data_IF_893523104427
#
_entry.id   IF_893523104427
#
_cell.length_a   1.000
_cell.length_b   1.000
_cell.length_c   1.000
_cell.angle_alpha   90.00
_cell.angle_beta   90.00
_cell.angle_gamma   90.00
#
_symmetry.space_group_name_H-M   'P 1'
#
loop_
_entity.id
_entity.type
_entity.pdbx_description
1 polymer ?
#
# COMPACT_ATOMS: atom_id res chain seq x y z
N UNK A 1 3.77 1.38 -19.66
CA UNK A 1 4.27 -0.09 -20.48
C UNK A 1 3.86 -1.44 -18.80
N UNK A 2 2.38 -1.42 -18.99
CA UNK A 2 1.96 -2.34 -17.63
C UNK A 2 1.59 -3.51 -18.40
N UNK A 3 1.29 -3.04 -19.51
CA UNK A 3 0.15 -4.05 -20.20
C UNK A 3 1.22 -5.23 -21.25
N UNK A 4 2.40 -6.23 -20.72
CA UNK A 4 2.60 -7.57 -20.91
C UNK A 4 2.27 -8.25 -20.30
N UNK A 5 0.94 -8.05 -19.49
CA UNK A 5 0.68 -9.88 -18.91
C UNK A 5 1.28 -11.16 -18.76
N UNK A 6 2.19 -10.71 -18.83
CA UNK A 6 3.42 -12.08 -18.03
C UNK A 6 2.85 -12.67 -17.13
N UNK A 7 2.33 -12.25 -16.18
CA UNK A 7 2.07 -12.52 -14.64
C UNK A 7 0.61 -12.95 -14.46
N UNK A 8 -0.07 -12.76 -15.58
CA UNK A 8 -1.42 -12.97 -15.87
C UNK A 8 -1.63 -14.52 -15.71
N UNK A 9 -1.92 -15.35 -14.50
CA UNK A 9 -2.37 -16.65 -14.31
C UNK A 9 -3.35 -16.85 -15.58
N UNK A 10 -3.05 -18.29 -16.27
CA UNK A 10 -3.81 -19.22 -17.03
C UNK A 10 -5.36 -19.24 -16.50
N UNK A 11 -6.51 -19.14 -17.27
CA UNK A 11 -7.43 -18.72 -17.22
C UNK A 11 -8.30 -20.05 -16.55
N UNK A 12 -7.12 -21.22 -16.03
CA UNK A 12 -7.80 -22.41 -15.95
C UNK A 12 -7.59 -22.48 -14.10
N UNK A 13 -7.01 -21.07 -13.38
CA UNK A 13 -6.23 -20.77 -12.35
C UNK A 13 -6.71 -19.66 -11.36
N UNK A 14 -7.94 -20.06 -10.33
CA UNK A 14 -8.75 -19.11 -9.82
C UNK A 14 -7.48 -18.16 -9.11
N UNK A 15 -7.07 -17.15 -8.87
CA UNK A 15 -6.97 -16.01 -7.86
C UNK A 15 -6.69 -16.58 -6.48
N UNK A 16 -5.78 -16.80 -5.24
CA UNK A 16 -6.03 -16.97 -4.30
C UNK A 16 -6.19 -15.25 -3.67
N UNK A 17 -7.56 -14.99 -3.67
CA UNK A 17 -8.39 -13.64 -3.47
C UNK A 17 -7.92 -13.53 -2.14
N UNK A 18 -7.82 -14.34 -0.68
CA UNK A 18 -7.00 -14.05 0.18
C UNK A 18 -5.91 -13.80 0.69
N UNK A 19 -4.81 -14.37 -0.34
CA UNK A 19 -3.62 -14.50 0.09
C UNK A 19 -3.38 -12.74 -0.47
N UNK A 20 -3.74 -12.32 -1.65
CA UNK A 20 -3.77 -11.27 -2.44
C UNK A 20 -4.51 -10.38 -1.73
N UNK A 21 -5.37 -10.36 -0.81
CA UNK A 21 -5.89 -9.17 -0.11
C UNK A 21 -5.15 -9.51 1.25
N UNK A 22 -4.75 -10.01 1.83
CA UNK A 22 -3.59 -10.11 3.49
C UNK A 22 -2.31 -9.27 2.54
N UNK A 23 -1.84 -9.53 1.52
CA UNK A 23 -0.64 -8.57 0.87
C UNK A 23 -0.40 -7.19 0.38
N UNK A 24 -2.36 -7.04 0.12
CA UNK A 24 -2.92 -5.58 0.07
C UNK A 24 -2.72 -4.98 1.16
N UNK A 25 -3.74 -5.48 1.85
CA UNK A 25 -3.81 -5.30 3.66
C UNK A 25 -2.33 -4.59 4.25
N UNK A 26 -1.76 -5.16 4.55
CA UNK A 26 -0.10 -5.17 4.44
C UNK A 26 0.66 -3.87 3.67
N UNK A 27 0.32 -4.01 2.73
CA UNK A 27 1.27 -2.64 1.88
C UNK A 27 0.87 -1.87 2.03
N UNK A 28 -1.20 -1.42 2.37
CA UNK A 28 -1.41 -0.02 2.81
C UNK A 28 -0.90 0.20 3.94
N UNK A 29 -1.05 -0.80 5.21
CA UNK A 29 -0.86 -0.61 6.81
C UNK A 29 0.85 0.04 6.62
N UNK A 30 1.71 -0.49 5.90
CA UNK A 30 3.27 0.17 5.77
C UNK A 30 3.64 0.80 5.03
N UNK A 31 2.26 1.74 4.00
CA UNK A 31 2.56 3.12 3.19
C UNK A 31 1.95 4.05 4.25
N UNK A 32 1.17 3.85 4.87
CA UNK A 32 -0.16 4.46 5.80
C UNK A 32 1.07 4.65 7.09
N UNK A 33 1.52 3.93 7.48
CA UNK A 33 2.53 4.23 8.61
C UNK A 33 4.22 4.63 8.31
N UNK A 34 4.63 4.85 7.60
CA UNK A 34 5.34 5.63 6.66
C UNK A 34 5.32 6.79 6.66
N UNK A 35 4.50 7.39 5.61
CA UNK A 35 3.48 8.56 5.04
C UNK A 35 3.02 9.74 6.69
N UNK A 36 2.68 8.68 7.94
CA UNK A 36 2.35 9.47 9.27
C UNK A 36 3.52 8.95 10.39
N UNK A 37 4.66 8.87 9.87
CA UNK A 37 6.26 8.77 10.42
C UNK A 37 5.89 7.57 12.02
N UNK A 38 5.40 6.44 12.01
CA UNK A 38 4.88 5.18 12.65
C UNK A 38 3.47 4.60 12.62
N UNK A 39 3.03 4.11 13.61
CA UNK A 39 1.94 3.28 13.34
C UNK A 39 0.79 4.44 14.03
N UNK A 40 0.09 3.85 12.92
CA UNK A 40 -1.26 4.24 12.44
C UNK A 40 -2.21 3.42 13.43
N UNK A 41 -2.85 4.31 14.11
CA UNK A 41 -4.19 4.16 15.06
C UNK A 41 -5.19 3.58 14.43
N UNK A 42 -5.73 2.36 14.64
CA UNK A 42 -7.12 2.12 14.19
C UNK A 42 -7.97 2.71 14.85
N UNK A 43 -9.10 3.52 14.59
CA UNK A 43 -10.44 3.64 15.14
C UNK A 43 -11.01 2.40 15.96
N UNK A 44 -11.69 2.20 17.12
CA UNK A 44 -12.87 0.94 17.33
C UNK A 44 -13.89 0.83 16.20
N UNK A 45 -14.09 -0.03 15.61
CA UNK A 45 -15.46 -0.32 14.83
C UNK A 45 -15.11 0.23 12.95
N UNK A 46 -13.37 0.74 13.14
CA UNK A 46 -13.08 0.81 11.99
C UNK A 46 -12.74 -0.55 11.26
N UNK A 47 -13.18 -0.84 9.74
CA UNK A 47 -12.18 -1.51 9.11
C UNK A 47 -10.47 -1.01 8.68
N UNK A 48 -9.66 -2.38 9.53
CA UNK A 48 -8.31 -1.70 9.44
C UNK A 48 -7.80 -1.31 7.96
N UNK A 49 -7.91 -1.99 7.08
CA UNK A 49 -7.43 -1.78 5.76
C UNK A 49 -8.10 -0.50 4.62
N UNK A 50 -9.01 -0.08 4.82
CA UNK A 50 -10.10 0.84 4.22
C UNK A 50 -9.67 2.63 5.42
N UNK A 51 -9.21 2.12 6.61
CA UNK A 51 -8.49 3.18 7.19
C UNK A 51 -7.09 3.43 6.51
N UNK A 52 -6.03 2.60 6.70
CA UNK A 52 -5.35 2.72 5.98
C UNK A 52 -5.02 3.45 4.44
N UNK A 53 -6.06 3.35 3.68
CA UNK A 53 -6.33 3.73 2.25
C UNK A 53 -7.04 4.85 2.78
N UNK A 54 -7.24 5.60 3.51
CA UNK A 54 -8.11 6.92 3.67
C UNK A 54 -6.68 7.74 4.43
N UNK A 55 -5.99 7.06 5.04
CA UNK A 55 -5.04 8.09 5.88
C UNK A 55 -3.79 8.02 4.33
N UNK A 56 -3.66 7.16 3.43
CA UNK A 56 -2.45 7.58 2.15
C UNK A 56 -3.38 8.13 1.15
N UNK A 57 -5.03 8.69 1.28
CA UNK A 57 -5.60 9.13 0.53
C UNK A 57 -5.59 10.34 0.72
N UNK A 58 -5.70 10.88 1.98
CA UNK A 58 -6.01 12.29 2.25
C UNK A 58 -4.55 12.37 2.37
N UNK A 59 -3.20 12.05 2.93
CA UNK A 59 -2.28 12.31 2.74
C UNK A 59 -1.65 12.99 1.05
N UNK A 60 -2.18 12.07 0.19
CA UNK A 60 -1.56 12.27 -0.68
C UNK A 60 -2.44 13.59 -1.04
N UNK A 61 -3.64 13.84 -1.14
CA UNK A 61 -4.58 15.13 -1.12
C UNK A 61 -4.25 16.37 -0.52
N UNK A 62 -2.91 16.13 0.83
CA UNK A 62 -3.54 17.41 1.28
C UNK A 62 -3.01 18.29 0.30
N UNK A 63 -3.11 19.74 1.14
CA UNK A 63 -3.48 20.92 0.30
C UNK A 63 -1.48 21.07 0.12
N UNK A 64 -0.97 21.77 -1.22
CA UNK A 64 0.27 22.26 -1.49
C UNK A 64 1.31 21.22 -1.55
N UNK A 65 0.65 19.62 -2.04
CA UNK A 65 1.36 19.15 -2.50
C UNK A 65 1.07 18.16 -4.00
N UNK A 66 2.11 18.13 -4.43
CA UNK A 66 2.14 17.86 -6.56
C UNK A 66 1.61 16.40 -6.38
N UNK A 67 1.51 16.07 -7.51
CA UNK A 67 1.18 14.06 -7.75
C UNK A 67 3.10 13.94 -7.52
N UNK A 68 3.78 14.66 -8.07
CA UNK A 68 5.19 13.86 -7.92
C UNK A 68 5.78 13.90 -6.33
N UNK A 69 5.47 14.90 -5.46
CA UNK A 69 5.33 14.31 -4.23
C UNK A 69 5.39 13.44 -3.74
N UNK A 70 4.00 13.30 -4.00
CA UNK A 70 2.81 11.93 -3.77
C UNK A 70 3.67 10.46 -4.29
N UNK A 71 4.35 10.61 -5.57
CA UNK A 71 4.65 9.50 -5.87
C UNK A 71 5.80 9.25 -5.60
N UNK A 72 6.90 10.34 -4.87
CA UNK A 72 7.73 10.04 -4.67
C UNK A 72 8.00 9.53 -3.24
N UNK A 73 7.16 9.83 -2.50
CA UNK A 73 6.60 9.31 -0.74
C UNK A 73 6.19 8.00 -1.18
N UNK A 74 5.40 7.23 -1.83
CA UNK A 74 4.91 6.16 -2.34
C UNK A 74 6.07 4.79 -2.94
N UNK A 75 7.12 5.79 -3.62
CA UNK A 75 8.34 5.02 -4.10
C UNK A 75 9.24 4.93 -2.71
N UNK A 76 9.28 5.86 -1.93
CA UNK A 76 10.37 5.60 -0.75
C UNK A 76 9.77 4.39 -0.11
N UNK A 77 8.27 4.92 0.74
CA UNK A 77 8.04 4.10 1.46
C UNK A 77 7.77 2.39 0.86
N UNK A 78 7.53 2.20 -0.44
CA UNK A 78 7.79 0.65 -1.04
C UNK A 78 9.46 0.00 -1.37
N UNK A 79 10.61 1.56 -1.43
CA UNK A 79 11.60 0.83 -1.12
C UNK A 79 12.00 0.52 0.61
N UNK A 80 11.57 1.62 1.63
CA UNK A 80 11.74 0.97 2.89
C UNK A 80 11.19 -0.32 3.48
N UNK A 81 9.98 -0.64 3.05
CA UNK A 81 9.26 -2.11 2.79
C UNK A 81 10.38 -2.90 2.28
N UNK A 82 10.55 -2.96 1.19
CA UNK A 82 11.51 -4.34 0.53
C UNK A 82 12.57 -4.17 1.29
N UNK A 83 13.21 -2.90 2.05
CA UNK A 83 14.75 -2.97 2.88
C UNK A 83 14.39 -3.98 3.80
N UNK A 84 12.89 -3.74 4.67
CA UNK A 84 12.82 -4.30 5.62
C UNK A 84 12.50 -5.85 5.37
N UNK A 85 11.93 -6.21 4.45
CA UNK A 85 11.59 -7.93 4.14
C UNK A 85 13.09 -8.62 4.04
N UNK A 86 13.81 -8.08 3.12
CA UNK A 86 15.64 -8.59 3.00
C UNK A 86 16.22 -8.79 4.09
N UNK A 87 15.96 -8.02 5.63
CA UNK A 87 16.60 -8.44 7.00
C UNK A 87 16.00 -9.67 7.34
N UNK A 88 14.86 -10.33 7.25
CA UNK A 88 14.34 -11.49 8.12
C UNK A 88 14.15 -12.29 7.12
#
# INVERSE_FOLDING_TARGET
DVAAGRDRMAADRPYDLEAIGAALDDAYRILAEHLEGGPVPIPPGCDPTAHHKTVVHLWTLAPGRTAQQAAAALRAAAAAAEAADRLF
#
